data_IF_891802369158
#
_entry.id   IF_891802369158
#
_cell.length_a   1.000
_cell.length_b   1.000
_cell.length_c   1.000
_cell.angle_alpha   90.00
_cell.angle_beta   90.00
_cell.angle_gamma   90.00
#
_symmetry.space_group_name_H-M   'P 1'
#
loop_
_entity.id
_entity.type
_entity.pdbx_description
1 polymer ?
#
# COMPACT_ATOMS: atom_id res chain seq x y z
N UNK A 1 -6.75 -19.23 -43.58
CA UNK A 1 -7.61 -18.43 -43.08
C UNK A 1 -6.44 -17.21 -42.15
N UNK A 2 -6.39 -16.18 -42.68
CA UNK A 2 -5.77 -14.83 -42.51
C UNK A 2 -5.88 -14.56 -41.00
N UNK A 3 -5.53 -14.74 -39.89
CA UNK A 3 -5.41 -14.09 -38.83
C UNK A 3 -4.91 -12.36 -39.44
N UNK A 4 -6.09 -11.32 -39.65
CA UNK A 4 -6.62 -10.02 -39.65
C UNK A 4 -5.60 -9.51 -38.43
N UNK A 5 -4.62 -9.00 -38.86
CA UNK A 5 -3.95 -8.16 -37.51
C UNK A 5 -4.66 -6.83 -37.37
N UNK A 6 -5.53 -6.96 -36.26
CA UNK A 6 -6.64 -5.98 -35.80
C UNK A 6 -5.40 -4.69 -34.89
N UNK A 7 -5.67 -3.82 -36.27
CA UNK A 7 -5.26 -2.61 -36.03
C UNK A 7 -5.54 -1.41 -35.05
N UNK A 8 -5.02 -1.60 -33.41
CA UNK A 8 -5.94 -0.83 -32.50
C UNK A 8 -5.27 0.27 -32.58
N UNK A 9 -5.07 1.33 -33.60
CA UNK A 9 -4.51 3.00 -33.96
C UNK A 9 -5.43 3.64 -33.66
N UNK A 10 -6.67 3.33 -32.82
CA UNK A 10 -6.92 4.35 -32.50
C UNK A 10 -6.55 5.46 -31.75
N UNK A 11 -5.61 6.04 -32.82
CA UNK A 11 -5.17 7.46 -32.40
C UNK A 11 -5.84 8.39 -32.05
N UNK A 12 -6.88 8.72 -30.82
CA UNK A 12 -6.67 9.43 -30.03
C UNK A 12 -6.20 10.05 -28.88
N UNK A 13 -5.67 11.38 -29.27
CA UNK A 13 -4.97 12.24 -28.51
C UNK A 13 -5.45 11.85 -27.13
N UNK A 14 -5.76 11.06 -26.32
CA UNK A 14 -6.24 10.81 -25.07
C UNK A 14 -4.99 11.09 -24.47
N UNK A 15 -5.17 12.65 -23.56
CA UNK A 15 -3.94 13.28 -22.78
C UNK A 15 -5.35 13.49 -21.08
N UNK A 16 -4.51 13.47 -20.43
CA UNK A 16 -5.34 13.94 -19.26
C UNK A 16 -4.69 12.98 -18.00
N UNK A 17 -5.11 13.44 -16.35
CA UNK A 17 -4.27 12.59 -15.34
C UNK A 17 -4.27 11.17 -15.30
N UNK A 18 -5.83 10.61 -15.98
CA UNK A 18 -5.77 9.56 -15.76
C UNK A 18 -4.90 8.92 -16.30
N UNK A 19 -4.53 9.12 -17.78
CA UNK A 19 -3.32 9.02 -19.12
C UNK A 19 -2.19 8.70 -18.37
N UNK A 20 -2.05 9.66 -17.30
CA UNK A 20 -0.93 10.11 -16.80
C UNK A 20 -0.09 8.94 -16.08
N UNK A 21 -1.26 8.52 -15.27
CA UNK A 21 -1.16 7.77 -13.54
C UNK A 21 -1.29 6.32 -14.42
N UNK A 22 -2.11 5.42 -16.00
CA UNK A 22 -1.94 4.24 -16.13
C UNK A 22 -0.28 4.31 -17.01
N UNK A 23 0.29 5.57 -17.58
CA UNK A 23 1.60 5.38 -17.71
C UNK A 23 2.60 4.74 -16.55
N UNK A 24 2.61 5.85 -15.60
CA UNK A 24 3.07 5.58 -14.23
C UNK A 24 2.82 3.74 -13.81
N UNK A 25 1.64 3.48 -13.95
CA UNK A 25 1.73 2.10 -13.66
C UNK A 25 2.37 0.96 -14.78
N UNK A 26 2.84 1.60 -15.81
CA UNK A 26 3.18 0.80 -16.95
C UNK A 26 4.75 1.19 -16.89
N UNK A 27 5.22 2.00 -16.16
CA UNK A 27 6.81 2.33 -15.56
C UNK A 27 6.69 1.55 -14.84
N UNK A 28 6.31 1.48 -13.27
CA UNK A 28 6.46 0.44 -12.60
C UNK A 28 6.55 -0.86 -12.62
N UNK A 29 5.64 -1.49 -13.89
CA UNK A 29 5.92 -2.67 -13.86
C UNK A 29 6.89 -3.35 -15.06
N UNK A 30 7.30 -2.28 -15.87
CA UNK A 30 8.86 -2.38 -16.20
C UNK A 30 10.09 -2.40 -15.26
N UNK A 31 9.90 -1.37 -14.10
CA UNK A 31 11.14 -1.34 -13.21
C UNK A 31 11.24 -2.84 -12.50
N UNK A 32 9.56 -3.53 -12.25
CA UNK A 32 9.17 -4.48 -11.57
C UNK A 32 10.08 -5.54 -12.11
N UNK A 33 9.48 -5.66 -13.45
CA UNK A 33 10.28 -6.67 -14.31
C UNK A 33 11.74 -6.74 -14.32
N UNK A 34 12.20 -5.96 -14.37
CA UNK A 34 13.63 -5.60 -14.50
C UNK A 34 14.52 -5.57 -13.08
N UNK A 35 13.62 -5.92 -12.04
CA UNK A 35 14.19 -5.72 -10.67
C UNK A 35 13.46 -7.74 -10.12
N UNK A 36 13.47 -8.35 -11.07
CA UNK A 36 12.66 -9.48 -11.05
C UNK A 36 13.32 -10.24 -11.87
N UNK A 37 14.71 -9.52 -12.59
CA UNK A 37 15.59 -10.55 -14.12
C UNK A 37 16.45 -11.27 -12.96
N UNK A 38 16.73 -12.52 -13.54
CA UNK A 38 18.15 -13.25 -13.11
C UNK A 38 19.48 -12.21 -13.24
N UNK A 39 19.56 -11.36 -14.51
CA UNK A 39 20.48 -10.67 -14.52
C UNK A 39 20.98 -9.72 -13.72
N UNK A 40 19.97 -8.96 -12.42
CA UNK A 40 20.46 -8.26 -11.90
C UNK A 40 20.75 -8.67 -10.55
N UNK A 41 22.23 -8.91 -10.67
CA UNK A 41 23.20 -9.18 -9.57
C UNK A 41 24.33 -7.96 -9.64
N UNK A 42 24.80 -7.50 -10.95
CA UNK A 42 25.46 -6.41 -10.80
C UNK A 42 25.18 -4.84 -9.79
N UNK A 43 26.00 -4.82 -8.68
CA UNK A 43 25.40 -3.59 -7.40
C UNK A 43 25.42 -2.40 -8.35
N UNK A 44 25.90 -2.26 -9.23
CA UNK A 44 25.32 -0.74 -9.81
C UNK A 44 24.51 -1.10 -10.55
N UNK A 45 24.04 -1.87 -11.28
CA UNK A 45 22.20 -1.80 -12.02
C UNK A 45 21.54 -2.05 -10.59
N UNK A 46 21.48 -2.34 -10.05
CA UNK A 46 20.73 -2.41 -9.02
C UNK A 46 20.40 -1.08 -8.39
N UNK A 47 21.68 -0.42 -7.83
CA UNK A 47 21.56 1.38 -7.37
C UNK A 47 20.95 1.97 -8.75
N UNK A 48 21.16 1.83 -10.34
CA UNK A 48 20.92 2.80 -11.04
C UNK A 48 18.83 2.71 -10.97
N UNK A 49 18.60 1.11 -11.13
CA UNK A 49 17.67 0.91 -11.03
C UNK A 49 16.67 1.48 -9.67
N UNK A 50 17.38 1.88 -8.45
CA UNK A 50 16.89 2.18 -7.35
C UNK A 50 16.44 4.12 -7.08
N UNK A 51 17.52 4.11 -7.86
CA UNK A 51 17.79 5.81 -8.01
C UNK A 51 16.60 6.27 -9.11
N UNK A 52 16.47 5.16 -10.41
CA UNK A 52 15.39 5.73 -11.52
C UNK A 52 13.88 5.72 -10.44
N UNK A 53 13.90 4.72 -9.64
CA UNK A 53 12.38 4.49 -8.88
C UNK A 53 12.55 5.90 -7.69
N UNK A 54 13.67 6.13 -7.37
CA UNK A 54 13.23 7.24 -5.93
C UNK A 54 12.58 8.93 -7.27
N UNK A 55 13.73 9.12 -8.44
CA UNK A 55 13.63 9.79 -9.13
C UNK A 55 11.78 9.86 -9.74
N UNK A 56 11.24 8.78 -9.70
CA UNK A 56 9.97 8.64 -10.47
C UNK A 56 9.23 8.58 -9.81
N UNK A 57 9.48 8.25 -8.10
CA UNK A 57 8.45 9.01 -6.75
C UNK A 57 8.20 10.38 -7.04
N UNK A 58 9.56 10.80 -6.78
CA UNK A 58 9.52 12.65 -6.65
C UNK A 58 8.89 12.81 -7.87
N UNK A 59 8.55 12.70 -9.02
CA UNK A 59 7.86 12.81 -10.29
C UNK A 59 6.94 12.93 -10.16
N UNK A 60 5.92 11.34 -9.46
CA UNK A 60 4.41 11.48 -8.98
C UNK A 60 4.21 11.98 -7.95
N UNK A 61 4.66 12.78 -6.78
CA UNK A 61 4.36 13.14 -6.20
C UNK A 61 4.12 15.09 -6.66
N UNK A 62 5.44 14.80 -6.87
CA UNK A 62 5.52 16.90 -8.03
C UNK A 62 3.79 16.25 -8.51
N UNK A 63 3.71 15.70 -9.25
CA UNK A 63 2.36 15.79 -10.11
C UNK A 63 0.95 15.74 -9.48
N UNK A 64 1.08 14.73 -8.47
CA UNK A 64 -0.33 14.85 -7.71
C UNK A 64 -0.78 16.13 -6.83
N UNK A 65 0.61 16.77 -6.93
CA UNK A 65 0.64 18.06 -6.04
C UNK A 65 0.49 19.40 -6.96
N UNK A 66 0.46 18.71 -8.21
CA UNK A 66 0.16 20.17 -9.12
C UNK A 66 -1.61 19.57 -10.32
N UNK A 67 -1.92 18.60 -9.46
CA UNK A 67 -3.16 18.08 -10.26
C UNK A 67 -4.12 18.37 -9.78
N UNK A 68 -4.16 17.91 -7.93
CA UNK A 68 -5.20 17.71 -7.17
C UNK A 68 -5.27 18.80 -6.11
N UNK A 69 -5.71 19.99 -6.57
CA UNK A 69 -6.59 20.79 -6.38
C UNK A 69 -7.29 20.36 -4.72
N UNK A 70 -7.24 20.61 -3.55
CA UNK A 70 -7.92 19.83 -2.76
C UNK A 70 -8.61 20.87 -2.19
N UNK A 71 -9.72 21.46 -2.45
CA UNK A 71 -11.00 22.47 -1.88
C UNK A 71 -12.20 20.76 -0.98
N UNK A 72 -11.72 19.84 -0.93
CA UNK A 72 -12.45 19.20 0.11
C UNK A 72 -13.06 19.13 1.34
N UNK A 73 -12.74 20.70 1.70
CA UNK A 73 -13.29 21.06 3.39
C UNK A 73 -14.34 21.17 3.64
N UNK A 74 -15.07 19.45 4.08
CA UNK A 74 -16.22 20.00 4.63
C UNK A 74 -16.28 18.65 5.59
N UNK A 75 -16.54 18.82 7.23
CA UNK A 75 -16.81 17.49 8.15
C UNK A 75 -17.68 17.02 7.61
N UNK A 76 -17.89 15.54 6.98
CA UNK A 76 -18.99 15.18 7.32
C UNK A 76 -19.83 15.06 9.16
N UNK A 77 -21.07 15.64 9.45
CA UNK A 77 -21.40 15.87 10.58
C UNK A 77 -20.95 14.38 11.51
N UNK A 78 -20.96 13.32 10.92
CA UNK A 78 -20.11 11.46 11.24
C UNK A 78 -19.48 12.05 12.10
N UNK A 79 -19.41 11.22 13.57
CA UNK A 79 -17.66 10.91 14.25
C UNK A 79 -16.72 10.70 13.42
N UNK A 80 -15.34 10.57 13.64
CA UNK A 80 -14.73 10.19 12.38
C UNK A 80 -15.10 8.72 12.67
N UNK A 81 -14.40 7.68 12.11
CA UNK A 81 -14.21 6.34 12.31
C UNK A 81 -13.41 6.16 12.76
N UNK A 82 -12.56 5.91 13.74
CA UNK A 82 -11.71 5.93 14.41
C UNK A 82 -10.28 4.79 13.76
N UNK A 83 -10.72 4.27 12.66
CA UNK A 83 -9.80 3.31 12.40
C UNK A 83 -8.44 3.97 11.61
N UNK A 84 -9.30 4.29 10.75
CA UNK A 84 -8.31 5.78 9.06
C UNK A 84 -8.49 7.01 9.16
N UNK A 85 -9.09 7.62 10.27
CA UNK A 85 -9.85 9.11 10.34
C UNK A 85 -10.28 8.88 9.21
N UNK A 86 -10.73 10.68 8.86
CA UNK A 86 -12.10 10.97 8.48
C UNK A 86 -12.11 10.54 7.26
N UNK A 87 -13.12 10.01 6.30
CA UNK A 87 -13.03 9.55 5.27
C UNK A 87 -12.89 10.95 4.32
N UNK A 88 -12.16 10.44 3.10
CA UNK A 88 -12.58 11.63 1.85
C UNK A 88 -13.60 12.00 1.33
N UNK A 89 -13.44 13.29 0.71
CA UNK A 89 -15.11 14.01 -0.16
C UNK A 89 -14.31 13.99 -1.28
N UNK A 90 -15.01 13.98 -2.64
CA UNK A 90 -14.81 14.25 -3.78
C UNK A 90 -15.55 14.88 -4.72
N UNK A 91 -15.23 15.98 -5.29
CA UNK A 91 -16.42 16.53 -6.15
C UNK A 91 -16.62 15.91 -7.46
N UNK A 92 -15.71 15.02 -8.24
CA UNK A 92 -16.34 14.09 -8.94
C UNK A 92 -15.69 12.77 -9.11
N UNK A 93 -16.31 11.91 -9.70
CA UNK A 93 -16.05 10.51 -9.88
C UNK A 93 -14.27 10.20 -10.02
N UNK A 94 -14.34 11.07 -11.03
CA UNK A 94 -12.70 11.11 -11.63
C UNK A 94 -11.95 11.48 -10.32
N UNK A 95 -12.03 12.25 -9.58
CA UNK A 95 -11.30 12.49 -8.61
C UNK A 95 -10.95 11.86 -7.52
N UNK A 96 -11.65 10.99 -7.46
CA UNK A 96 -11.57 9.84 -6.58
C UNK A 96 -10.90 8.59 -6.89
N UNK A 97 -11.66 8.16 -8.01
CA UNK A 97 -10.35 7.58 -8.93
C UNK A 97 -8.79 7.49 -9.03
N UNK A 98 -8.28 9.02 -9.04
CA UNK A 98 -7.15 9.42 -9.70
C UNK A 98 -6.63 9.19 -8.29
N UNK A 99 -7.23 9.90 -7.32
CA UNK A 99 -6.65 9.96 -6.03
C UNK A 99 -6.24 8.23 -5.44
N UNK A 100 -7.02 7.18 -5.96
CA UNK A 100 -7.13 6.20 -5.14
C UNK A 100 -6.27 5.56 -5.89
N UNK A 101 -5.80 6.01 -7.62
CA UNK A 101 -4.36 5.16 -8.24
C UNK A 101 -3.34 5.75 -8.13
N UNK A 102 -3.35 7.06 -7.02
CA UNK A 102 -2.39 7.55 -7.06
C UNK A 102 -1.82 6.90 -6.11
N UNK A 103 -2.22 6.47 -5.20
CA UNK A 103 -1.53 5.88 -4.13
C UNK A 103 -1.43 4.87 -3.97
N UNK A 104 -2.08 3.71 -4.69
CA UNK A 104 -2.04 2.51 -5.24
C UNK A 104 -0.73 2.24 -6.28
N UNK A 105 -0.24 3.60 -7.00
CA UNK A 105 0.54 3.47 -7.69
C UNK A 105 2.00 3.29 -7.13
N UNK A 106 1.74 4.43 -5.95
CA UNK A 106 2.60 5.02 -4.57
C UNK A 106 3.16 3.40 -3.90
N UNK A 107 2.19 3.11 -3.47
CA UNK A 107 1.96 1.98 -2.73
C UNK A 107 2.89 0.81 -3.21
N UNK A 108 2.96 0.51 -4.77
CA UNK A 108 3.49 -0.68 -5.73
C UNK A 108 4.68 0.08 -5.50
N UNK A 109 5.35 1.42 -6.22
CA UNK A 109 6.32 2.00 -6.26
C UNK A 109 7.32 1.86 -5.04
N UNK A 110 6.88 1.62 -3.90
CA UNK A 110 7.34 1.30 -2.37
C UNK A 110 7.37 0.16 -2.60
N UNK A 111 6.61 -0.79 -2.33
CA UNK A 111 7.11 -2.14 -2.63
C UNK A 111 8.48 -2.21 -3.47
N UNK A 112 8.74 -1.76 -4.24
CA UNK A 112 9.74 -2.00 -5.45
C UNK A 112 11.09 -1.42 -4.91
N UNK A 113 10.79 0.38 -4.37
CA UNK A 113 12.53 0.64 -3.97
C UNK A 113 12.39 -0.56 -2.55
N UNK A 114 11.70 -0.96 -1.53
CA UNK A 114 11.98 -1.62 -0.54
C UNK A 114 12.87 -2.74 -0.92
N UNK A 115 12.59 -3.48 -1.94
CA UNK A 115 13.25 -5.01 -2.70
C UNK A 115 14.40 -4.57 -3.28
N UNK A 116 14.61 -3.50 -3.80
CA UNK A 116 15.93 -3.32 -4.17
C UNK A 116 16.87 -2.29 -3.62
N UNK A 117 16.41 -2.16 -2.37
CA UNK A 117 17.01 -1.59 -0.96
C UNK A 117 17.81 -2.52 -0.65
N UNK A 118 17.04 -3.74 -0.19
CA UNK A 118 17.37 -4.64 0.11
C UNK A 118 18.31 -6.09 -0.42
N UNK A 119 18.36 -5.77 -1.59
CA UNK A 119 19.39 -6.31 -2.55
C UNK A 119 20.43 -5.46 -2.68
N UNK A 120 20.29 -4.29 -2.59
CA UNK A 120 21.58 -3.30 -2.47
C UNK A 120 22.41 -3.81 -1.44
N UNK A 121 22.10 -3.75 -0.47
CA UNK A 121 22.51 -4.13 1.06
C UNK A 121 23.04 -5.97 1.11
N UNK A 122 22.46 -6.81 0.43
CA UNK A 122 22.77 -8.34 0.11
C UNK A 122 24.41 -7.93 -0.23
N UNK A 123 23.73 -7.58 -1.54
CA UNK A 123 25.21 -7.44 -2.50
C UNK A 123 26.20 -6.58 -1.80
N UNK A 124 26.35 -5.82 -1.13
CA UNK A 124 27.44 -5.36 -0.53
C UNK A 124 28.01 -6.30 0.29
N UNK A 125 26.92 -6.81 1.43
CA UNK A 125 27.50 -7.82 2.07
C UNK A 125 28.21 -9.24 1.33
N UNK A 126 28.31 -9.56 0.22
CA UNK A 126 28.65 -10.96 -0.47
C UNK A 126 30.42 -10.49 -0.60
N UNK A 127 31.31 -10.87 0.13
CA UNK A 127 32.87 -10.46 -0.10
C UNK A 127 33.35 -11.10 -1.30
N UNK A 128 33.35 -10.01 -2.19
CA UNK A 128 34.11 -10.83 -3.49
C UNK A 128 35.44 -11.59 -3.09
N UNK A 129 35.37 -12.38 -3.15
CA UNK A 129 36.54 -13.36 -2.95
C UNK A 129 37.39 -12.85 -1.60
N UNK A 130 37.57 -13.08 -0.57
CA UNK A 130 38.45 -13.12 0.64
C UNK A 130 39.40 -13.73 0.24
N UNK A 131 40.40 -12.36 0.11
CA UNK A 131 41.88 -12.67 0.33
C UNK A 131 42.59 -13.29 1.06
N UNK A 132 43.05 -14.46 0.85
CA UNK A 132 43.79 -15.38 1.99
C UNK A 132 44.52 -14.70 3.03
N UNK A 133 43.49 -14.28 4.26
CA UNK A 133 44.47 -13.27 4.75
C UNK A 133 44.57 -14.36 6.06
N UNK A 134 46.16 -14.98 6.17
CA UNK A 134 46.53 -15.22 7.92
C UNK A 134 46.31 -14.18 8.65
N UNK A 135 45.69 -14.40 9.49
CA UNK A 135 45.57 -14.00 10.87
C UNK A 135 46.10 -14.26 11.92
N UNK A 136 46.91 -13.51 12.84
CA UNK A 136 47.11 -13.90 13.87
C UNK A 136 46.59 -13.45 14.65
N UNK A 137 46.39 -14.22 16.26
CA UNK A 137 45.78 -14.52 17.09
C UNK A 137 45.77 -13.04 18.02
N UNK A 138 44.80 -12.23 18.69
CA UNK A 138 44.75 -11.45 19.73
C UNK A 138 43.48 -11.00 20.30
N UNK A 139 43.57 -11.00 21.49
CA UNK A 139 42.55 -10.92 22.81
C UNK A 139 41.44 -9.54 22.52
N UNK A 140 40.19 -9.99 23.29
CA UNK A 140 38.91 -9.07 24.06
C UNK A 140 39.31 -8.12 24.38
N UNK A 141 38.55 -7.13 24.29
CA UNK A 141 38.26 -5.95 25.23
C UNK A 141 36.84 -5.40 24.57
N UNK A 142 35.64 -5.62 25.62
CA UNK A 142 34.32 -5.27 25.38
C UNK A 142 34.12 -4.05 26.41
N UNK A 143 33.40 -2.83 26.23
CA UNK A 143 32.46 -2.06 26.99
C UNK A 143 31.62 -2.15 26.90
N UNK A 144 30.27 -1.51 27.72
CA UNK A 144 28.73 -1.70 27.47
C UNK A 144 27.91 -0.14 27.40
N UNK A 145 26.89 -0.50 27.07
CA UNK A 145 25.24 0.15 27.27
C UNK A 145 25.33 1.74 26.93
N UNK A 146 24.25 1.44 25.86
CA UNK A 146 23.32 2.71 25.76
C UNK A 146 22.15 2.24 25.38
N UNK A 147 20.96 2.75 26.33
CA UNK A 147 19.88 2.10 25.71
C UNK A 147 19.00 2.89 25.25
N UNK A 148 17.83 2.72 24.00
CA UNK A 148 17.11 4.03 22.87
C UNK A 148 15.97 4.17 23.91
N UNK A 149 15.71 4.99 24.22
CA UNK A 149 14.07 5.84 24.52
C UNK A 149 13.48 6.38 22.91
N UNK A 150 12.33 5.14 22.91
CA UNK A 150 11.05 5.49 21.65
C UNK A 150 10.31 7.06 21.79
N UNK A 151 10.40 7.37 21.05
CA UNK A 151 9.04 8.80 20.93
C UNK A 151 8.23 8.68 20.27
N UNK A 152 6.98 9.19 20.98
CA UNK A 152 5.40 8.79 21.19
C UNK A 152 5.57 9.98 19.59
N UNK A 153 5.17 9.07 18.83
CA UNK A 153 5.07 9.88 17.43
C UNK A 153 3.64 9.60 16.72
N UNK A 154 2.28 10.38 17.18
CA UNK A 154 0.84 9.88 16.48
C UNK A 154 0.34 11.53 17.04
N UNK A 155 0.19 12.84 16.34
CA UNK A 155 -0.19 14.27 16.52
C UNK A 155 -0.79 14.38 15.13
N UNK A 156 -1.59 15.09 15.11
CA UNK A 156 -2.52 15.74 13.64
C UNK A 156 -1.61 16.02 12.60
N UNK A 157 -0.08 15.38 12.02
CA UNK A 157 0.33 16.35 11.01
C UNK A 157 0.07 15.86 9.93
N UNK A 158 -0.59 14.66 9.44
CA UNK A 158 -0.96 14.15 8.21
C UNK A 158 -2.29 14.86 7.71
N UNK A 159 -2.38 16.03 7.99
CA UNK A 159 -3.45 17.23 7.34
C UNK A 159 -2.39 18.07 6.89
N UNK A 160 -1.09 18.56 7.05
CA UNK A 160 0.08 19.49 7.02
C UNK A 160 0.77 19.17 4.94
N UNK A 161 -0.13 19.74 3.90
CA UNK A 161 0.99 20.02 2.79
C UNK A 161 2.34 19.97 3.05
N UNK A 162 3.13 20.42 4.06
CA UNK A 162 4.62 20.73 4.37
C UNK A 162 5.34 18.96 4.43
N UNK A 163 4.25 18.11 4.86
CA UNK A 163 4.85 16.88 5.58
C UNK A 163 5.50 15.54 4.54
N UNK A 164 5.27 16.28 3.00
CA UNK A 164 6.06 15.92 2.02
C UNK A 164 7.12 16.46 1.39
N UNK A 165 7.21 17.45 1.84
CA UNK A 165 8.42 18.40 1.32
C UNK A 165 10.14 17.78 2.56
N UNK A 166 9.69 17.55 3.61
CA UNK A 166 10.45 17.12 4.59
C UNK A 166 10.07 15.92 5.27
N UNK A 167 10.19 14.89 4.58
CA UNK A 167 9.57 13.55 5.18
C UNK A 167 10.48 13.27 6.66
N UNK A 168 9.93 13.13 7.70
CA UNK A 168 10.99 12.35 9.12
C UNK A 168 11.53 11.42 8.06
N UNK A 169 12.66 10.93 9.25
CA UNK A 169 13.09 9.73 9.04
C UNK A 169 12.36 8.36 9.43
N UNK A 170 11.54 7.92 8.86
CA UNK A 170 9.87 6.72 8.64
C UNK A 170 10.73 5.92 8.52
N UNK A 171 10.14 4.80 9.03
CA UNK A 171 10.80 3.54 8.09
C UNK A 171 9.83 3.05 7.13
N UNK A 172 10.67 2.34 5.85
CA UNK A 172 9.45 2.43 4.52
C UNK A 172 8.31 1.38 5.28
N UNK A 173 8.44 0.88 6.00
CA UNK A 173 6.79 -0.11 6.64
C UNK A 173 6.20 0.90 6.84
N UNK A 174 6.05 2.23 7.35
CA UNK A 174 5.55 3.08 8.17
C UNK A 174 5.00 3.80 6.76
N UNK A 175 5.66 4.20 5.58
CA UNK A 175 5.24 4.63 4.65
C UNK A 175 4.13 4.12 4.22
N UNK A 176 4.42 2.45 3.89
CA UNK A 176 3.22 2.15 3.42
C UNK A 176 2.17 1.79 4.16
N UNK A 177 1.99 1.71 5.30
CA UNK A 177 0.83 1.69 6.00
C UNK A 177 0.02 3.03 5.81
N UNK A 178 0.73 4.13 5.76
CA UNK A 178 0.29 5.66 5.54
C UNK A 178 -0.63 5.37 4.04
N UNK A 179 0.51 4.95 3.14
CA UNK A 179 -0.51 5.21 1.83
C UNK A 179 -1.81 3.70 1.78
N UNK A 180 -2.04 2.50 2.28
CA UNK A 180 -2.89 2.22 2.37
C UNK A 180 -4.11 2.69 3.38
N UNK A 181 -3.87 3.43 4.29
CA UNK A 181 -4.63 4.17 5.13
C UNK A 181 -5.46 5.24 4.09
N UNK A 182 -4.45 6.31 3.15
CA UNK A 182 -5.05 7.07 2.12
C UNK A 182 -6.01 6.35 1.34
N UNK A 183 -6.02 4.96 1.15
CA UNK A 183 -6.64 4.38 -0.03
C UNK A 183 -7.59 4.02 0.67
N UNK A 184 -7.99 3.22 1.92
CA UNK A 184 -8.80 3.36 2.94
C UNK A 184 -9.56 4.42 2.86
N UNK A 185 -9.33 5.50 3.02
CA UNK A 185 -10.66 6.66 3.39
C UNK A 185 -11.01 7.00 1.80
N UNK A 186 -10.46 7.08 0.97
CA UNK A 186 -11.48 6.87 -0.31
C UNK A 186 -12.93 5.45 0.00
N UNK A 187 -12.87 4.27 0.12
CA UNK A 187 -13.73 3.48 0.21
C UNK A 187 -15.32 3.97 0.57
N UNK A 188 -15.32 4.45 1.40
CA UNK A 188 -16.45 5.07 1.89
C UNK A 188 -17.33 5.96 0.46
N UNK A 189 -16.49 6.95 -0.02
CA UNK A 189 -16.71 7.38 -1.01
C UNK A 189 -17.57 6.61 -2.27
N UNK A 190 -16.59 6.00 -2.73
CA UNK A 190 -16.39 4.41 -3.80
C UNK A 190 -17.49 3.74 -3.73
N UNK A 191 -18.22 3.57 -2.22
CA UNK A 191 -19.37 2.66 -1.99
C UNK A 191 -20.84 3.09 -2.04
N UNK A 192 -20.69 4.56 -2.56
CA UNK A 192 -22.03 5.66 -2.55
C UNK A 192 -22.63 5.02 -3.75
N UNK A 193 -24.07 5.17 -3.30
CA UNK A 193 -24.88 4.64 -4.40
C UNK A 193 -24.74 5.03 -5.81
N UNK A 194 -23.61 6.37 -5.97
CA UNK A 194 -24.09 7.22 -7.39
C UNK A 194 -22.85 6.67 -8.13
N UNK A 195 -21.99 5.39 -7.53
CA UNK A 195 -20.66 4.61 -7.90
C UNK A 195 -20.92 3.76 -8.74
N UNK A 196 -22.18 2.85 -8.52
CA UNK A 196 -22.50 1.76 -9.47
C UNK A 196 -21.39 0.51 -9.30
N UNK A 197 -21.46 -0.50 -10.06
CA UNK A 197 -20.54 -1.57 -10.09
C UNK A 197 -19.12 -1.27 -9.95
N UNK A 198 -18.67 0.01 -10.63
CA UNK A 198 -17.46 0.23 -10.90
C UNK A 198 -16.51 0.84 -9.52
N UNK A 199 -17.59 1.39 -8.85
CA UNK A 199 -16.95 1.80 -7.30
C UNK A 199 -16.48 0.49 -6.67
N UNK A 200 -17.74 -0.53 -6.82
CA UNK A 200 -17.16 -1.67 -6.08
C UNK A 200 -16.15 -3.03 -6.91
N UNK A 201 -16.11 -2.65 -8.17
CA UNK A 201 -14.46 -2.86 -8.49
C UNK A 201 -13.38 -2.53 -7.99
N UNK A 202 -13.50 -1.07 -8.02
CA UNK A 202 -11.91 -0.28 -7.41
C UNK A 202 -11.50 -0.37 -6.31
N UNK A 203 -12.82 -1.14 -5.22
CA UNK A 203 -12.46 -0.84 -3.42
C UNK A 203 -12.24 -2.45 -3.78
N UNK A 204 -12.63 -3.38 -4.65
CA UNK A 204 -11.89 -4.42 -4.69
C UNK A 204 -10.26 -4.53 -4.89
N UNK A 205 -9.85 -3.81 -6.12
CA UNK A 205 -8.44 -3.81 -6.45
C UNK A 205 -7.98 -2.96 -5.25
N UNK A 206 -8.47 -2.41 -4.68
CA UNK A 206 -7.76 -1.44 -3.92
C UNK A 206 -7.86 -2.17 -2.21
N UNK A 207 -8.62 -2.99 -1.93
CA UNK A 207 -8.27 -3.75 -0.82
C UNK A 207 -7.78 -4.57 -0.99
N UNK A 208 -7.44 -5.34 -2.36
CA UNK A 208 -6.40 -6.39 -2.10
C UNK A 208 -4.75 -5.47 -1.44
N UNK A 209 -4.65 -4.11 -2.27
CA UNK A 209 -3.11 -3.52 -2.03
C UNK A 209 -3.47 -3.35 -0.39
N UNK A 210 -4.49 -2.71 0.21
CA UNK A 210 -4.25 -1.93 1.63
C UNK A 210 -4.13 -3.37 2.54
N UNK A 211 -4.67 -5.03 2.29
CA UNK A 211 -5.02 -5.59 2.80
C UNK A 211 -3.14 -6.60 3.22
N UNK A 212 -2.38 -6.66 1.69
CA UNK A 212 -1.21 -6.86 1.82
C UNK A 212 -0.27 -6.04 2.51
N UNK A 213 -0.26 -4.71 2.42
CA UNK A 213 0.52 -3.75 3.78
C UNK A 213 0.16 -4.14 4.99
N UNK A 214 -1.20 -4.64 5.25
CA UNK A 214 -1.79 -5.15 6.61
C UNK A 214 -1.09 -6.30 6.76
N UNK A 215 -0.88 -7.10 5.82
CA UNK A 215 -0.41 -8.28 6.20
C UNK A 215 0.84 -8.36 6.55
N UNK A 216 1.69 -7.45 5.99
CA UNK A 216 3.50 -6.98 5.74
C UNK A 216 3.80 -6.41 7.36
N UNK A 217 3.03 -5.68 7.60
CA UNK A 217 2.90 -4.86 9.12
C UNK A 217 2.27 -5.48 9.99
N UNK A 218 1.78 -6.44 9.68
CA UNK A 218 0.55 -7.29 11.33
C UNK A 218 -0.02 -6.34 11.70
N UNK A 219 -0.84 -5.63 11.18
CA UNK A 219 -2.01 -4.91 11.61
C UNK A 219 -3.02 -5.83 11.38
N UNK A 220 -3.24 -6.45 12.43
CA UNK A 220 -4.61 -7.25 12.82
C UNK A 220 -5.76 -6.99 12.52
N UNK A 221 -6.41 -5.62 12.62
CA UNK A 221 -7.42 -5.12 13.27
C UNK A 221 -7.28 -4.17 11.85
N UNK A 222 -7.07 -3.39 10.78
CA UNK A 222 -6.75 -3.02 9.89
C UNK A 222 -7.67 -4.05 8.24
N UNK A 223 -6.58 -5.28 9.27
CA UNK A 223 -6.83 -6.43 8.19
C UNK A 223 -8.06 -7.22 7.78
N UNK A 224 -8.31 -7.37 9.21
CA UNK A 224 -10.22 -8.11 9.77
C UNK A 224 -11.11 -7.18 9.11
N UNK A 225 -10.80 -5.30 9.11
CA UNK A 225 -12.09 -4.42 8.43
C UNK A 225 -11.99 -4.67 6.91
N UNK A 226 -11.04 -4.95 6.56
CA UNK A 226 -10.87 -4.93 4.97
C UNK A 226 -11.45 -6.73 4.74
N UNK A 227 -11.97 -7.48 5.56
CA UNK A 227 -12.64 -9.02 5.44
C UNK A 227 -13.95 -8.57 5.39
N UNK A 228 -13.91 -8.04 6.49
CA UNK A 228 -15.24 -7.60 7.28
C UNK A 228 -16.05 -6.92 5.83
N UNK A 229 -15.07 -5.79 5.36
CA UNK A 229 -15.80 -4.72 3.95
C UNK A 229 -16.20 -6.02 2.61
N UNK A 230 -15.10 -6.86 2.27
CA UNK A 230 -15.63 -7.73 0.99
C UNK A 230 -16.38 -8.85 1.81
N UNK A 231 -16.96 -9.21 2.98
CA UNK A 231 -18.12 -9.80 3.36
C UNK A 231 -19.49 -9.41 3.02
N UNK A 232 -19.24 -8.15 3.67
CA UNK A 232 -20.63 -7.24 3.46
C UNK A 232 -20.94 -6.80 1.93
N UNK A 233 -20.22 -6.75 1.09
CA UNK A 233 -19.82 -6.82 -0.26
C UNK A 233 -20.74 -7.66 -1.25
N UNK A 234 -19.99 -8.67 -0.75
CA UNK A 234 -20.03 -10.26 -1.42
C UNK A 234 -21.94 -10.70 -0.67
N UNK A 235 -21.97 -10.10 0.25
CA UNK A 235 -23.69 -10.50 0.33
C UNK A 235 -24.58 -9.83 -0.07
N UNK A 236 -23.97 -8.09 -1.02
CA UNK A 236 -24.97 -7.87 -1.93
C UNK A 236 -24.34 -8.57 -3.60
N UNK A 237 -24.10 -9.93 -3.33
CA UNK A 237 -24.15 -10.27 -5.04
C UNK A 237 -22.80 -9.86 -5.93
N UNK A 238 -22.01 -9.82 -4.82
CA UNK A 238 -20.70 -9.96 -5.86
C UNK A 238 -19.28 -10.76 -5.03
N UNK A 239 -19.41 -12.00 -5.59
CA UNK A 239 -19.09 -13.23 -5.91
C UNK A 239 -17.32 -13.52 -5.55
N UNK A 240 -17.46 -12.35 -6.25
CA UNK A 240 -15.30 -12.26 -6.23
C UNK A 240 -15.07 -11.30 -5.06
N UNK A 241 -15.81 -10.73 -4.24
CA UNK A 241 -15.27 -10.21 -3.02
C UNK A 241 -15.34 -11.64 -2.16
N UNK A 242 -16.31 -12.25 -1.82
CA UNK A 242 -16.18 -13.71 -1.31
C UNK A 242 -14.43 -14.41 -1.41
N UNK A 243 -13.94 -14.89 -2.77
CA UNK A 243 -13.31 -15.33 -3.46
C UNK A 243 -11.89 -14.37 -2.85
N UNK A 244 -11.92 -12.97 -3.00
CA UNK A 244 -11.08 -12.11 -2.42
C UNK A 244 -10.24 -12.56 -1.10
N UNK A 245 -11.35 -12.67 -0.01
CA UNK A 245 -11.44 -12.38 1.12
C UNK A 245 -11.13 -13.70 1.82
N UNK A 246 -11.41 -15.05 0.74
CA UNK A 246 -10.88 -16.30 1.02
C UNK A 246 -9.28 -16.13 0.84
N UNK A 247 -8.58 -15.96 -0.29
CA UNK A 247 -7.77 -15.80 -0.62
C UNK A 247 -6.67 -15.12 0.28
N UNK A 248 -7.14 -14.00 1.01
CA UNK A 248 -6.50 -13.02 1.57
C UNK A 248 -6.25 -13.29 2.95
N UNK A 249 -7.62 -14.44 3.42
CA UNK A 249 -7.15 -14.93 4.96
C UNK A 249 -5.77 -15.46 4.69
N UNK A 250 -5.96 -16.59 3.73
CA UNK A 250 -5.06 -17.76 3.31
C UNK A 250 -3.51 -16.96 3.68
N UNK A 251 -3.82 -15.86 2.66
CA UNK A 251 -2.33 -15.23 2.66
C UNK A 251 -2.04 -15.09 4.18
N UNK A 252 -2.51 -14.16 4.88
CA UNK A 252 -2.24 -14.09 6.28
C UNK A 252 -1.45 -15.43 6.89
N UNK A 253 -2.64 -16.15 7.22
CA UNK A 253 -2.33 -17.22 8.07
C UNK A 253 -0.23 -17.73 7.26
N UNK A 254 -0.39 -17.89 5.99
CA UNK A 254 1.02 -18.11 5.70
C UNK A 254 1.85 -17.17 5.80
N UNK A 255 1.61 -15.82 5.75
CA UNK A 255 2.84 -14.80 6.07
C UNK A 255 3.21 -15.09 7.82
N UNK A 256 1.84 -15.25 8.57
CA UNK A 256 1.74 -15.17 10.59
C UNK A 256 2.58 -16.38 10.68
N UNK A 257 2.54 -17.47 10.11
CA UNK A 257 3.27 -18.99 10.07
C UNK A 257 5.08 -18.43 9.72
N UNK A 258 5.00 -17.94 8.97
CA UNK A 258 6.90 -17.43 8.38
C UNK A 258 7.68 -16.83 9.52
N UNK A 259 6.87 -15.50 9.93
CA UNK A 259 7.29 -14.66 11.20
C UNK A 259 7.12 -15.46 12.43
N UNK A 260 8.64 -15.63 13.19
CA UNK A 260 8.72 -16.44 14.49
C UNK A 260 8.19 -15.15 15.53
N UNK A 261 8.29 -14.16 15.21
CA UNK A 261 8.32 -12.89 16.25
C UNK A 261 6.45 -12.93 17.51
N UNK A 262 5.07 -13.24 16.20
CA UNK A 262 4.05 -13.32 16.29
C UNK A 262 3.44 -14.13 17.19
N UNK A 263 3.53 -15.66 17.39
CA UNK A 263 2.83 -16.27 17.94
C UNK A 263 2.64 -15.98 19.91
N UNK A 264 3.41 -15.71 20.31
CA UNK A 264 3.54 -14.77 21.41
C UNK A 264 2.35 -13.85 21.93
N UNK A 265 2.51 -12.64 20.88
CA UNK A 265 1.42 -11.62 20.95
C UNK A 265 -0.03 -12.14 20.48
N UNK A 266 0.11 -13.19 19.45
CA UNK A 266 -1.36 -12.96 19.04
C UNK A 266 -2.12 -13.87 19.96
N UNK A 267 -2.07 -14.59 20.76
CA UNK A 267 -2.45 -15.66 21.88
C UNK A 267 -2.94 -14.93 22.58
N UNK A 268 -2.37 -13.08 23.00
CA UNK A 268 -2.81 -12.25 23.73
C UNK A 268 -4.47 -11.83 23.06
N UNK A 269 -4.29 -11.51 21.58
CA UNK A 269 -5.72 -10.94 20.84
C UNK A 269 -6.78 -11.79 20.77
N UNK A 270 -6.63 -12.75 20.66
CA UNK A 270 -7.23 -14.53 20.58
C UNK A 270 -8.65 -14.01 22.00
N UNK A 271 -8.21 -13.66 22.87
CA UNK A 271 -9.29 -13.53 23.97
C UNK A 271 -9.84 -12.31 24.47
N UNK A 272 -9.17 -11.20 23.22
CA UNK A 272 -10.39 -9.91 22.78
C UNK A 272 -11.68 -10.58 21.69
N UNK A 273 -12.14 -10.62 22.70
CA UNK A 273 -14.54 -11.18 22.06
C UNK A 273 -14.18 -9.44 21.13
N UNK A 274 -13.94 -10.12 19.96
CA UNK A 274 -14.32 -9.10 18.44
C UNK A 274 -15.73 -9.28 18.37
N UNK A 275 -16.42 -8.08 19.24
CA UNK A 275 -17.61 -8.10 19.22
C UNK A 275 -18.37 -7.89 17.76
N UNK A 276 -18.32 -9.35 17.52
CA UNK A 276 -19.23 -9.60 16.51
C UNK A 276 -20.68 -8.86 16.62
N UNK A 277 -20.58 -7.30 15.97
CA UNK A 277 -21.92 -6.76 16.26
C UNK A 277 -22.93 -7.30 15.73
N UNK A 278 -24.27 -7.21 16.29
CA UNK A 278 -25.05 -8.32 16.46
C UNK A 278 -25.43 -7.78 14.69
N UNK A 279 -26.16 -8.81 13.90
CA UNK A 279 -26.13 -8.90 12.75
C UNK A 279 -27.32 -7.65 12.40
N UNK A 280 -27.34 -6.39 11.72
CA UNK A 280 -27.87 -5.27 11.32
C UNK A 280 -29.06 -5.73 10.61
N UNK A 281 -30.05 -5.82 11.87
CA UNK A 281 -31.72 -6.11 11.31
C UNK A 281 -32.25 -5.38 11.28
N UNK A 282 -32.29 -4.47 11.28
CA UNK A 282 -33.07 -3.08 11.44
C UNK A 282 -32.37 -1.94 10.38
N UNK A 283 -32.29 -2.11 9.22
CA UNK A 283 -32.45 -0.90 8.33
C UNK A 283 -33.10 -0.76 6.70
N UNK A 284 -34.72 -1.36 6.67
CA UNK A 284 -35.06 -1.79 5.59
C UNK A 284 -35.50 -0.30 4.96
N UNK A 285 -35.04 0.90 5.97
CA UNK A 285 -36.78 2.45 5.84
C UNK A 285 -35.26 3.26 5.31
N UNK A 286 -34.68 2.98 4.69
CA UNK A 286 -33.70 4.36 4.11
C UNK A 286 -33.47 3.99 2.55
N UNK A 287 -33.97 3.01 1.76
CA UNK A 287 -33.91 2.42 0.35
C UNK A 287 -35.10 2.31 -0.13
N UNK A 288 -35.77 3.61 -0.58
CA UNK A 288 -37.06 3.51 -1.49
C UNK A 288 -36.87 5.23 -2.34
#
# INVERSE_FOLDING_TARGET
MDQGEIDWEMETDVTGPMIDILKAFVDISKSAAAANSPDLSDPNAIQALLDKCLTFEKRQLKWYGSHLWYPGRGPLPSKPDSMFGTPYRFRLLDDARLHQMFWMSLSSLYTLIDQLEVKSLTAAVTPEKSPVFHIPHLEDENPPGSSPQAPNLFDSSLQDPNLYNNPPDVSSSDVSDVHAEMIARTIPYCLQNSMNLWGVCFVCVSIKYISNTFIRSQNVEKFFWCLQLLTVIGEHGFDFCVFLRDFLLKRWFEEVQQSPRTWEEMNEYSSVDVGVTEPLKNREDTFR
#
